data_IF_635990338479
#
_entry.id   IF_635990338479
#
_cell.length_a   1.000
_cell.length_b   1.000
_cell.length_c   1.000
_cell.angle_alpha   90.00
_cell.angle_beta   90.00
_cell.angle_gamma   90.00
#
_symmetry.space_group_name_H-M   'P 1'
#
loop_
_entity.id
_entity.type
_entity.pdbx_description
1 polymer ?
#
# COMPACT_ATOMS: atom_id res chain seq x y z
N UNK A 1 -2.48 -6.31 15.54
CA UNK A 1 -1.30 -6.61 17.14
C UNK A 1 -0.27 -7.16 16.54
N UNK A 2 0.36 -8.45 15.93
CA UNK A 2 1.11 -8.88 15.95
C UNK A 2 2.56 -7.96 15.09
N UNK A 3 2.47 -7.23 14.34
CA UNK A 3 3.26 -6.52 13.80
C UNK A 3 3.82 -5.42 14.33
N UNK A 4 2.57 -4.56 14.93
CA UNK A 4 3.25 -3.45 15.83
C UNK A 4 3.89 -3.84 17.52
N UNK A 5 3.96 -5.37 17.66
CA UNK A 5 5.03 -5.90 18.57
C UNK A 5 5.89 -6.70 18.23
N UNK A 6 6.11 -6.50 17.04
CA UNK A 6 7.18 -7.32 15.89
C UNK A 6 8.57 -6.32 15.63
N UNK A 7 9.52 -7.25 15.15
CA UNK A 7 10.83 -5.88 14.81
C UNK A 7 10.82 -5.61 13.56
N UNK A 8 11.02 -4.64 13.01
CA UNK A 8 11.20 -3.78 12.01
C UNK A 8 11.12 -4.64 11.16
N UNK A 9 11.76 -5.97 10.99
CA UNK A 9 11.81 -6.74 9.52
C UNK A 9 10.82 -7.23 9.24
N UNK A 10 9.97 -7.75 10.48
CA UNK A 10 8.49 -8.45 10.33
C UNK A 10 7.33 -6.95 9.92
N UNK A 11 7.78 -5.93 10.34
CA UNK A 11 6.73 -5.18 9.76
C UNK A 11 7.00 -4.70 8.22
N UNK A 12 8.26 -4.68 7.62
CA UNK A 12 8.95 -4.59 6.65
C UNK A 12 7.86 -5.36 5.54
N UNK A 13 8.02 -6.40 5.61
CA UNK A 13 7.58 -7.66 5.20
C UNK A 13 5.95 -7.63 4.93
N UNK A 14 5.27 -7.40 6.31
CA UNK A 14 3.91 -7.24 6.89
C UNK A 14 3.57 -5.83 5.62
N UNK A 15 4.04 -4.86 5.67
CA UNK A 15 3.62 -3.79 4.57
C UNK A 15 4.26 -4.00 3.39
N UNK A 16 5.37 -4.02 3.15
CA UNK A 16 5.67 -4.33 1.35
C UNK A 16 4.93 -5.42 0.44
N UNK A 17 4.36 -6.76 1.08
CA UNK A 17 3.42 -7.41 0.24
C UNK A 17 2.24 -6.91 0.15
N UNK A 18 1.67 -6.15 0.65
CA UNK A 18 0.01 -5.80 0.20
C UNK A 18 0.34 -4.61 -0.06
N UNK A 19 1.79 -3.67 0.01
CA UNK A 19 1.40 -2.42 -0.49
C UNK A 19 1.84 -3.18 -2.28
N UNK A 20 2.66 -4.44 -2.86
CA UNK A 20 2.62 -4.48 -4.26
C UNK A 20 1.68 -4.90 -4.58
N UNK A 21 0.92 -5.78 -3.56
CA UNK A 21 -0.50 -6.27 -4.42
C UNK A 21 -1.39 -5.19 -4.62
N UNK A 22 -1.27 -4.13 -3.86
CA UNK A 22 -2.40 -3.42 -3.62
C UNK A 22 -1.89 -2.57 -5.11
N UNK A 23 -0.89 -2.06 -5.12
CA UNK A 23 -0.25 -0.89 -6.10
C UNK A 23 -0.67 -1.96 -7.58
N UNK A 24 -0.55 -2.86 -7.76
CA UNK A 24 -0.48 -4.01 -9.09
C UNK A 24 -2.34 -4.25 -9.65
N UNK A 25 -2.84 -3.75 -8.20
CA UNK A 25 -4.54 -3.67 -8.17
C UNK A 25 -4.59 -2.56 -9.04
N UNK A 26 -4.45 -1.45 -8.69
CA UNK A 26 -4.26 -0.42 -8.95
C UNK A 26 -3.99 0.18 -10.67
N UNK A 27 -3.04 -0.54 -10.81
CA UNK A 27 -2.95 -0.42 -12.38
C UNK A 27 -3.35 -1.70 -13.18
N UNK A 28 -3.94 -2.56 -12.56
CA UNK A 28 -5.40 -3.41 -13.47
C UNK A 28 -6.55 -2.59 -13.31
N UNK A 29 -6.59 -1.46 -12.58
CA UNK A 29 -7.99 -0.55 -12.44
C UNK A 29 -7.83 0.40 -13.79
N UNK A 30 -6.47 1.26 -14.00
CA UNK A 30 -6.05 1.98 -14.94
C UNK A 30 -6.17 1.37 -16.61
N UNK A 31 -5.59 0.18 -16.65
CA UNK A 31 -5.60 -0.45 -17.84
C UNK A 31 -6.69 -0.70 -18.14
N UNK A 32 -7.76 -1.18 -17.37
CA UNK A 32 -9.54 -1.48 -17.55
C UNK A 32 -10.32 -0.22 -18.31
N UNK A 33 -10.08 0.81 -17.29
CA UNK A 33 -10.53 2.22 -17.60
C UNK A 33 -9.91 2.75 -18.78
N UNK A 34 -8.66 2.61 -19.26
CA UNK A 34 -8.23 3.03 -20.71
C UNK A 34 -8.49 2.28 -21.81
N UNK A 35 -8.74 0.36 -21.81
CA UNK A 35 -8.60 0.00 -22.77
C UNK A 35 -10.26 -0.50 -22.70
N UNK A 36 -11.32 -0.53 -21.72
CA UNK A 36 -12.65 -0.63 -21.52
C UNK A 36 -13.40 0.05 -20.89
N UNK A 37 -13.00 1.81 -21.02
CA UNK A 37 -13.55 2.62 -20.51
C UNK A 37 -14.87 2.31 -19.37
N UNK A 38 -14.33 1.46 -18.26
CA UNK A 38 -15.01 1.05 -17.14
C UNK A 38 -14.36 1.75 -16.41
N UNK A 39 -15.87 2.59 -15.89
CA UNK A 39 -15.39 3.71 -15.44
C UNK A 39 -16.52 3.44 -14.10
N UNK A 40 -17.03 2.07 -13.86
CA UNK A 40 -17.71 1.78 -12.92
C UNK A 40 -17.19 2.05 -11.24
N UNK A 41 -17.98 2.00 -10.34
CA UNK A 41 -17.43 2.20 -9.06
C UNK A 41 -16.59 1.16 -8.80
N UNK A 42 -16.93 0.16 -8.61
CA UNK A 42 -15.96 -0.51 -7.96
C UNK A 42 -14.40 -0.48 -9.13
N UNK A 43 -14.41 0.08 -10.03
CA UNK A 43 -13.19 -0.03 -10.67
C UNK A 43 -12.44 1.32 -10.89
N UNK A 44 -13.21 2.47 -10.42
CA UNK A 44 -12.73 4.15 -10.73
C UNK A 44 -12.93 4.53 -9.16
N UNK A 45 -14.15 3.77 -8.44
CA UNK A 45 -14.28 4.74 -7.40
C UNK A 45 -13.31 4.44 -6.04
N UNK A 46 -14.20 4.15 -4.95
CA UNK A 46 -13.32 3.98 -3.69
C UNK A 46 -12.05 2.68 -3.51
N UNK A 47 -12.55 1.45 -4.31
CA UNK A 47 -11.39 1.00 -4.44
C UNK A 47 -9.80 1.43 -5.21
N UNK A 48 -10.03 1.61 -5.90
CA UNK A 48 -8.98 2.49 -7.15
C UNK A 48 -8.27 3.50 -5.57
N UNK A 49 -8.43 4.26 -5.02
CA UNK A 49 -8.15 5.06 -4.48
C UNK A 49 -7.32 4.33 -2.70
N UNK A 50 -8.53 3.70 -2.54
CA UNK A 50 -7.70 2.74 -1.48
C UNK A 50 -6.73 2.01 -2.01
N UNK A 51 -6.45 1.64 -2.84
CA UNK A 51 -5.11 0.48 -3.67
C UNK A 51 -4.46 1.98 -3.30
N UNK A 52 -4.08 2.79 -3.98
CA UNK A 52 -2.92 3.77 -3.74
C UNK A 52 -2.71 4.49 -2.04
N UNK A 53 -3.99 5.13 -1.59
CA UNK A 53 -3.57 5.76 -0.30
C UNK A 53 -3.54 5.04 0.64
N UNK A 54 -3.78 3.67 0.69
CA UNK A 54 -3.56 2.78 1.82
C UNK A 54 -2.17 2.78 1.81
N UNK A 55 -1.10 2.08 0.83
CA UNK A 55 0.01 1.53 0.77
C UNK A 55 0.35 2.62 0.68
N UNK A 56 0.10 4.03 0.13
CA UNK A 56 1.19 4.77 -0.19
C UNK A 56 1.36 5.22 2.13
N UNK A 57 0.68 5.26 2.37
CA UNK A 57 0.04 5.63 3.82
C UNK A 57 1.21 4.43 4.44
N UNK A 58 0.78 3.30 4.10
CA UNK A 58 1.35 2.07 5.03
C UNK A 58 2.90 2.51 4.85
N UNK A 59 3.33 2.55 3.12
CA UNK A 59 5.06 2.58 2.90
C UNK A 59 5.69 3.92 3.92
N UNK A 60 4.92 5.21 4.01
CA UNK A 60 5.01 6.44 4.44
C UNK A 60 5.26 6.60 6.16
N UNK A 61 4.49 5.29 7.07
CA UNK A 61 4.44 5.04 8.22
C UNK A 61 5.73 4.06 8.60
N UNK A 62 5.71 2.96 7.52
CA UNK A 62 7.22 2.11 7.67
C UNK A 62 8.54 3.20 7.78
N UNK A 63 8.79 4.18 6.50
CA UNK A 63 9.87 4.99 6.62
C UNK A 63 9.89 5.88 7.70
N UNK A 64 9.17 6.55 8.01
CA UNK A 64 8.87 7.00 9.78
C UNK A 64 9.85 6.22 10.50
N UNK A 65 8.92 5.03 10.28
CA UNK A 65 9.28 4.18 11.82
C UNK A 65 10.83 3.43 11.34
N UNK A 66 11.75 3.35 10.37
CA UNK A 66 12.89 3.16 9.56
C UNK A 66 13.41 4.49 10.17
N UNK A 67 13.70 5.37 10.26
CA UNK A 67 14.28 6.69 10.34
C UNK A 67 14.43 6.86 12.11
N UNK A 68 13.19 6.68 13.02
CA UNK A 68 13.28 7.01 14.15
C UNK A 68 14.17 5.59 14.77
N UNK A 69 14.01 4.42 14.39
CA UNK A 69 15.21 3.31 14.72
C UNK A 69 16.63 3.81 14.70
N UNK A 70 17.25 4.13 13.43
CA UNK A 70 18.40 4.89 13.57
C UNK A 70 18.58 5.41 14.01
N UNK A 71 17.65 7.00 14.77
CA UNK A 71 18.00 7.57 15.47
C UNK A 71 18.51 7.00 17.08
N UNK A 72 17.62 6.01 18.00
CA UNK A 72 17.98 5.52 18.82
C UNK A 72 19.34 4.65 18.93
N UNK A 73 19.78 4.17 17.69
CA UNK A 73 20.72 3.17 17.79
C UNK A 73 22.15 4.38 17.87
#
# INVERSE_FOLDING_TARGET
MLAFRSSLRFRTVAVIAPALFSWGAAGGHVYQRVTSHNFAPGNAGTVFWTDILMTAFGLLLLYVQHRMTKVTE
#
